data_IF_112990750033
#
_entry.id   IF_112990750033
#
_cell.length_a   1.000
_cell.length_b   1.000
_cell.length_c   1.000
_cell.angle_alpha   90.00
_cell.angle_beta   90.00
_cell.angle_gamma   90.00
#
_symmetry.space_group_name_H-M   'P 1'
#
loop_
_entity.id
_entity.type
_entity.pdbx_description
1 polymer ?
#
# COMPACT_ATOMS: atom_id res chain seq x y z
N UNK A 1 -9.29 -2.53 10.40
CA UNK A 1 -9.18 -3.13 11.51
C UNK A 1 -7.84 -3.20 11.94
N UNK A 2 -7.94 -3.09 13.60
CA UNK A 2 -7.14 -3.01 14.04
C UNK A 2 -6.21 -4.97 15.16
N UNK A 3 -4.70 -4.30 14.41
CA UNK A 3 -4.01 -6.06 14.66
C UNK A 3 -2.93 -5.57 15.56
N UNK A 4 -1.85 -6.70 16.13
CA UNK A 4 -1.37 -6.32 16.94
C UNK A 4 0.12 -6.24 16.59
N UNK A 5 0.72 -6.28 14.89
CA UNK A 5 1.44 -6.19 14.24
C UNK A 5 2.25 -4.88 13.59
N UNK A 6 2.90 -5.20 12.86
CA UNK A 6 3.96 -3.09 12.47
C UNK A 6 3.90 -3.07 11.21
N UNK A 7 3.11 -3.90 10.16
CA UNK A 7 3.00 -3.71 8.81
C UNK A 7 1.49 -2.97 8.70
N UNK A 8 1.64 -1.92 8.09
CA UNK A 8 0.31 -1.37 7.72
C UNK A 8 -0.16 -1.73 5.92
N UNK A 9 -1.34 -2.15 6.42
CA UNK A 9 -2.00 -2.43 4.78
C UNK A 9 -2.90 -1.89 4.44
N UNK A 10 -3.13 -1.68 2.39
CA UNK A 10 -3.76 -0.60 2.04
C UNK A 10 -4.33 -1.41 0.44
N UNK A 11 -5.93 -1.77 0.71
CA UNK A 11 -5.77 -2.58 -0.33
C UNK A 11 -7.27 -2.10 -1.28
N UNK A 12 -7.14 -2.01 -2.25
CA UNK A 12 -8.35 -1.80 -3.31
C UNK A 12 -8.43 -2.74 -4.14
N UNK A 13 -9.67 -3.28 -4.34
CA UNK A 13 -10.45 -3.93 -4.93
C UNK A 13 -11.25 -5.55 -4.38
N UNK A 14 -12.29 -5.83 -4.60
CA UNK A 14 -13.06 -6.57 -3.67
C UNK A 14 -12.55 -8.15 -3.56
N UNK A 15 -12.58 -8.60 -2.32
CA UNK A 15 -11.42 -9.44 -1.93
C UNK A 15 -10.15 -9.48 -1.83
N UNK A 16 -9.60 -8.57 -2.45
CA UNK A 16 -8.17 -8.79 -2.59
C UNK A 16 -7.45 -8.53 -1.39
N UNK A 17 -8.17 -7.56 -0.22
CA UNK A 17 -7.67 -7.51 1.37
C UNK A 17 -7.17 -8.29 2.04
N UNK A 18 -8.24 -9.56 2.41
CA UNK A 18 -8.09 -10.63 2.63
C UNK A 18 -7.48 -11.57 2.43
N UNK A 19 -7.23 -11.66 1.12
CA UNK A 19 -6.10 -12.12 0.08
C UNK A 19 -4.73 -11.87 0.96
N UNK A 20 -4.46 -10.40 0.61
CA UNK A 20 -3.22 -10.03 0.99
C UNK A 20 -2.85 -10.42 2.31
N UNK A 21 -3.81 -9.90 3.90
CA UNK A 21 -3.84 -10.12 5.02
C UNK A 21 -3.03 -11.68 5.15
N UNK A 22 -3.47 -12.62 4.30
CA UNK A 22 -2.92 -14.23 4.94
C UNK A 22 -2.02 -14.38 4.22
N UNK A 23 -1.53 -13.64 3.04
CA UNK A 23 -0.16 -13.99 2.32
C UNK A 23 1.21 -12.95 2.94
N UNK A 24 0.50 -12.04 3.34
CA UNK A 24 1.24 -10.78 4.70
C UNK A 24 1.61 -11.60 5.77
N UNK A 25 0.89 -12.40 6.59
CA UNK A 25 0.54 -13.05 7.70
C UNK A 25 1.63 -14.23 7.60
N UNK A 26 2.05 -14.48 6.12
CA UNK A 26 2.95 -15.75 6.52
C UNK A 26 4.51 -15.23 7.22
N UNK A 27 4.86 -14.18 6.75
CA UNK A 27 6.27 -13.88 6.75
C UNK A 27 6.50 -12.38 7.86
N UNK A 28 5.27 -11.65 7.85
CA UNK A 28 5.52 -10.47 8.50
C UNK A 28 4.13 -10.23 9.46
N UNK A 29 4.15 -9.22 10.24
CA UNK A 29 2.73 -9.12 11.25
C UNK A 29 2.19 -7.80 10.97
N UNK A 30 1.22 -8.46 10.12
CA UNK A 30 -0.07 -7.30 9.95
C UNK A 30 -0.48 -6.17 11.35
N UNK A 31 -0.62 -4.34 11.15
CA UNK A 31 -0.89 -4.07 12.34
C UNK A 31 -1.94 -3.51 12.10
N UNK A 32 -2.61 -3.11 11.01
CA UNK A 32 -4.13 -2.91 10.65
C UNK A 32 -4.21 -2.96 9.07
N UNK A 33 -5.25 -3.23 8.61
CA UNK A 33 -5.87 -3.14 7.39
C UNK A 33 -6.87 -2.20 6.70
N UNK A 34 -6.79 -1.59 5.76
CA UNK A 34 -8.11 -0.96 5.23
C UNK A 34 -8.12 -1.22 3.85
N UNK A 35 -9.52 -1.77 3.14
CA UNK A 35 -9.41 -2.04 2.11
C UNK A 35 -10.62 -0.92 1.70
N UNK A 36 -10.50 -0.63 0.64
CA UNK A 36 -11.11 0.91 -0.15
C UNK A 36 -11.99 -0.05 -1.34
N UNK A 37 -13.14 0.11 -1.31
CA UNK A 37 -14.00 -0.73 -2.62
C UNK A 37 -13.88 0.35 -3.60
N UNK A 38 -15.15 0.39 -4.38
CA UNK A 38 -15.20 1.45 -5.59
C UNK A 38 -14.92 2.58 -5.71
N UNK A 39 -14.86 3.11 -6.61
CA UNK A 39 -14.66 4.55 -6.24
C UNK A 39 -13.33 5.08 -5.75
N UNK A 40 -12.53 4.82 -6.33
CA UNK A 40 -11.34 5.43 -5.82
C UNK A 40 -10.75 7.04 -6.30
N UNK A 41 -10.67 7.80 -4.96
CA UNK A 41 -10.26 9.21 -5.59
C UNK A 41 -8.80 9.55 -5.11
N UNK A 42 -8.46 10.71 -5.19
CA UNK A 42 -7.20 11.27 -4.07
C UNK A 42 -7.38 11.42 -3.13
N UNK A 43 -8.58 11.92 -2.68
CA UNK A 43 -9.47 12.49 -1.18
C UNK A 43 -9.28 10.64 -0.43
N UNK A 44 -10.32 10.28 -1.22
CA UNK A 44 -10.26 8.51 -0.51
C UNK A 44 -9.25 7.79 0.11
N UNK A 45 -8.17 8.21 -0.95
CA UNK A 45 -6.90 7.30 -0.90
C UNK A 45 -5.74 8.66 0.12
N UNK A 46 -5.82 9.26 0.34
CA UNK A 46 -5.56 10.33 1.66
C UNK A 46 -6.17 9.65 2.58
N UNK A 47 -7.10 10.36 2.78
CA UNK A 47 -8.29 9.75 4.12
C UNK A 47 -7.56 8.26 4.84
N UNK A 48 -7.67 7.34 3.74
CA UNK A 48 -7.16 6.13 4.32
C UNK A 48 -6.19 5.85 4.04
N UNK A 49 -4.81 6.47 3.71
CA UNK A 49 -3.80 6.28 4.08
C UNK A 49 -2.90 7.15 5.39
N UNK A 50 -3.66 8.26 5.79
CA UNK A 50 -3.28 9.12 6.79
C UNK A 50 -4.08 8.04 8.02
N UNK A 51 -5.49 7.51 8.06
CA UNK A 51 -5.69 6.79 8.84
C UNK A 51 -4.86 5.49 9.41
N UNK A 52 -3.88 4.90 8.24
CA UNK A 52 -3.49 3.41 8.70
C UNK A 52 -2.12 3.74 9.55
N UNK A 53 -1.54 5.61 8.74
CA UNK A 53 -0.02 5.89 9.41
C UNK A 53 -0.38 6.08 10.66
N UNK A 54 -1.88 6.59 11.56
CA UNK A 54 -2.11 6.92 12.56
C UNK A 54 -1.42 5.67 13.89
N UNK A 55 -1.34 4.57 13.22
CA UNK A 55 -1.08 3.13 14.52
C UNK A 55 0.57 3.47 14.36
N UNK A 56 0.77 3.54 16.04
CA UNK A 56 1.92 3.73 16.23
C UNK A 56 2.64 2.18 16.11
N UNK A 57 3.84 2.31 16.07
CA UNK A 57 4.89 1.87 15.84
C UNK A 57 5.10 0.39 14.15
N UNK A 58 4.85 1.29 13.30
CA UNK A 58 5.05 0.87 12.29
C UNK A 58 6.26 0.46 11.40
N UNK A 59 6.61 -0.46 10.86
CA UNK A 59 7.85 -0.24 10.30
C UNK A 59 7.81 -0.59 8.80
N UNK A 60 7.04 -0.93 8.46
CA UNK A 60 6.57 -1.14 6.89
C UNK A 60 4.95 -0.62 6.35
N UNK A 61 5.25 -0.09 5.14
CA UNK A 61 3.62 -0.16 4.70
C UNK A 61 3.42 -1.32 3.43
N UNK A 62 2.44 -1.85 2.78
CA UNK A 62 2.17 -2.45 2.10
C UNK A 62 1.03 -2.02 1.33
N UNK A 63 1.34 -1.85 0.03
CA UNK A 63 0.40 -1.47 -0.52
C UNK A 63 -0.24 -2.29 -1.93
N UNK A 64 -1.92 -2.47 -1.68
CA UNK A 64 -2.00 -3.93 -3.22
C UNK A 64 -3.37 -3.15 -3.72
N UNK A 65 -3.05 -2.42 -5.03
CA UNK A 65 -3.85 -1.85 -5.75
C UNK A 65 -4.36 -2.19 -6.97
N UNK A 66 -5.91 -2.84 -7.09
CA UNK A 66 -5.81 -3.28 -8.24
C UNK A 66 -7.17 -2.79 -9.03
N UNK A 67 -6.96 -2.15 -10.22
CA UNK A 67 -8.17 -1.16 -10.84
C UNK A 67 -8.00 -1.28 -12.29
N UNK A 68 -8.85 -2.29 -12.51
CA UNK A 68 -9.05 -2.28 -14.23
C UNK A 68 -10.42 -1.02 -14.60
N UNK A 69 -11.27 -0.89 -13.85
CA UNK A 69 -11.92 0.80 -14.30
C UNK A 69 -11.63 1.40 -13.43
N UNK A 70 -11.51 1.56 -12.03
CA UNK A 70 -10.70 2.39 -10.91
C UNK A 70 -10.22 3.30 -11.10
N UNK A 71 -10.30 4.54 -10.89
CA UNK A 71 -8.91 5.10 -11.31
C UNK A 71 -7.80 5.53 -9.89
N UNK A 72 -7.11 4.36 -10.39
CA UNK A 72 -6.10 3.87 -9.66
C UNK A 72 -4.78 5.24 -9.51
N UNK A 73 -4.79 5.95 -10.33
CA UNK A 73 -3.37 6.62 -10.65
C UNK A 73 -4.30 7.31 -10.12
N UNK A 74 -5.41 8.39 -9.65
CA UNK A 74 -5.77 9.32 -9.13
C UNK A 74 -5.54 8.92 -7.73
N UNK A 75 -5.87 7.75 -7.02
CA UNK A 75 -5.57 7.46 -6.04
C UNK A 75 -4.16 7.59 -5.33
N UNK A 76 -3.35 7.48 -6.27
CA UNK A 76 -2.30 7.55 -5.92
C UNK A 76 -1.69 9.26 -5.49
N UNK A 77 -2.09 10.25 -5.78
CA UNK A 77 -1.93 11.36 -5.67
C UNK A 77 -2.21 11.71 -4.08
N UNK A 78 -3.13 10.95 -3.40
CA UNK A 78 -3.90 10.63 -2.18
C UNK A 78 -2.37 10.51 -1.50
N UNK A 79 -2.43 9.09 -1.82
CA UNK A 79 -1.35 8.23 -0.97
C UNK A 79 0.52 9.13 -0.95
N UNK A 80 0.85 9.82 -2.12
CA UNK A 80 2.12 10.45 -1.96
C UNK A 80 1.98 11.82 -1.47
N UNK A 81 0.74 12.29 -1.39
CA UNK A 81 0.11 13.57 -0.28
C UNK A 81 0.72 13.29 1.43
N UNK A 82 -0.01 12.45 1.55
CA UNK A 82 0.37 11.55 2.76
C UNK A 82 1.37 11.80 3.57
N UNK A 83 2.53 10.57 2.30
CA UNK A 83 3.81 10.86 2.48
C UNK A 83 4.46 11.60 2.97
N UNK A 84 4.00 12.54 1.91
CA UNK A 84 5.00 14.28 2.01
C UNK A 84 4.93 14.77 2.75
N UNK A 85 3.59 15.09 3.28
CA UNK A 85 3.28 15.78 4.19
C UNK A 85 3.27 15.36 6.07
N UNK A 86 3.57 13.89 6.26
CA UNK A 86 3.97 13.62 7.41
C UNK A 86 5.37 13.02 7.35
N UNK A 87 6.27 13.25 6.41
CA UNK A 87 8.01 12.97 6.24
C UNK A 87 7.94 11.77 6.58
N UNK A 88 7.49 10.71 5.89
CA UNK A 88 7.09 9.19 6.21
C UNK A 88 8.68 8.34 5.47
N UNK A 89 9.19 7.91 6.95
CA UNK A 89 10.74 6.92 6.49
C UNK A 89 10.67 5.72 6.41
N UNK A 90 9.47 5.12 7.05
CA UNK A 90 9.17 3.81 6.62
C UNK A 90 9.40 3.23 5.88
N UNK A 91 10.00 1.83 5.24
CA UNK A 91 9.96 1.15 4.08
C UNK A 91 8.01 1.42 3.50
N UNK A 92 8.20 1.87 2.39
CA UNK A 92 6.66 1.64 1.46
C UNK A 92 6.99 0.66 0.20
N UNK A 93 6.28 -0.20 -0.33
CA UNK A 93 5.84 -0.82 -1.30
C UNK A 93 4.56 -1.10 -1.59
N UNK A 94 4.49 -0.89 -2.88
CA UNK A 94 3.35 -0.97 -3.43
C UNK A 94 3.05 -1.72 -5.11
N UNK A 95 2.37 -2.58 -4.72
CA UNK A 95 2.10 -3.41 -6.12
C UNK A 95 0.64 -2.37 -6.53
N UNK A 96 0.56 -1.96 -7.61
CA UNK A 96 -0.60 -1.19 -8.43
C UNK A 96 -0.83 -1.60 -9.82
N UNK A 97 -1.31 -2.73 -10.21
CA UNK A 97 -1.78 -3.08 -11.83
C UNK A 97 -3.06 -2.69 -11.81
N UNK A 98 -3.19 -2.37 -13.30
CA UNK A 98 -4.71 -2.21 -13.80
C UNK A 98 -4.71 -0.84 -14.69
N UNK A 99 -5.93 -0.16 -15.10
CA UNK A 99 -5.23 0.76 -16.21
C UNK A 99 -4.80 1.83 -15.85
N UNK A 100 -3.55 2.40 -16.61
CA UNK A 100 -2.76 3.90 -16.34
C UNK A 100 -1.82 3.52 -15.13
N UNK A 101 -1.56 2.47 -15.40
CA UNK A 101 -0.81 1.68 -14.20
C UNK A 101 0.57 2.21 -14.80
N UNK A 102 1.31 2.85 -15.39
CA UNK A 102 2.43 3.62 -15.71
C UNK A 102 2.73 4.83 -14.79
N UNK A 103 1.31 5.37 -14.88
CA UNK A 103 1.16 6.65 -14.03
C UNK A 103 1.37 6.49 -13.18
N UNK A 104 0.33 5.40 -12.40
CA UNK A 104 0.25 5.11 -10.41
C UNK A 104 1.91 5.34 -10.45
N UNK A 105 2.55 3.87 -10.86
CA UNK A 105 4.33 3.95 -10.52
C UNK A 105 4.50 5.08 -10.80
N UNK A 106 5.19 5.74 -11.83
CA UNK A 106 5.85 6.94 -11.82
C UNK A 106 5.48 7.63 -10.60
N UNK A 107 3.98 8.03 -9.99
CA UNK A 107 3.58 8.92 -9.00
C UNK A 107 4.57 8.23 -7.78
N UNK A 108 3.77 6.92 -7.87
CA UNK A 108 4.30 6.60 -6.33
C UNK A 108 5.98 6.36 -6.51
N UNK A 109 6.72 6.61 -7.64
CA UNK A 109 8.10 6.48 -7.24
C UNK A 109 9.00 7.52 -6.95
N UNK A 110 7.85 8.95 -7.12
CA UNK A 110 8.46 10.38 -7.07
C UNK A 110 8.64 10.64 -5.60
N UNK A 111 7.71 9.79 -4.87
CA UNK A 111 7.52 9.83 -3.24
C UNK A 111 8.46 8.38 -2.60
N UNK A 112 9.54 7.73 -3.28
CA UNK A 112 10.24 7.01 -2.78
C UNK A 112 9.36 5.83 -2.42
N UNK A 113 8.58 5.24 -3.09
CA UNK A 113 7.63 4.32 -2.51
C UNK A 113 8.32 3.12 -3.80
N UNK A 114 8.66 2.04 -3.25
CA UNK A 114 9.31 0.81 -3.91
C UNK A 114 8.36 0.03 -4.96
N UNK A 115 8.14 0.23 -6.15
CA UNK A 115 7.30 -0.76 -6.90
C UNK A 115 7.29 -2.00 -7.36
N UNK A 116 6.76 -2.78 -7.36
CA UNK A 116 6.45 -3.93 -7.58
C UNK A 116 5.65 -4.60 -8.69
N UNK A 117 6.59 -5.13 -9.78
CA UNK A 117 5.54 -5.08 -11.24
C UNK A 117 5.15 -6.81 -11.45
N UNK A 118 5.67 -7.34 -10.52
CA UNK A 118 4.75 -8.88 -10.46
C UNK A 118 3.16 -8.35 -10.14
N UNK A 119 2.60 -9.35 -10.63
CA UNK A 119 1.11 -9.68 -10.53
C UNK A 119 1.27 -10.19 -9.08
N UNK A 120 1.67 -11.35 -8.55
CA UNK A 120 1.89 -12.07 -6.98
C UNK A 120 2.02 -10.65 -6.00
N UNK A 121 1.00 -11.08 -5.32
CA UNK A 121 1.51 -10.68 -3.67
C UNK A 121 2.86 -10.85 -3.03
N UNK A 122 2.98 -12.04 -3.01
CA UNK A 122 4.24 -12.55 -2.26
C UNK A 122 5.93 -11.82 -2.94
N UNK A 123 5.46 -11.15 -4.30
CA UNK A 123 6.92 -10.54 -4.63
C UNK A 123 6.77 -9.21 -4.13
N UNK A 124 5.29 -8.81 -3.80
CA UNK A 124 5.12 -7.49 -2.76
C UNK A 124 6.05 -7.56 -1.85
N UNK A 125 5.37 -8.50 -0.62
CA UNK A 125 6.21 -9.48 0.46
C UNK A 125 7.58 -9.24 0.44
N UNK A 126 7.68 -9.92 -0.29
CA UNK A 126 9.39 -10.04 -1.13
C UNK A 126 10.24 -8.84 -0.36
N UNK A 127 9.56 -7.97 -2.04
CA UNK A 127 9.92 -6.71 -1.34
C UNK A 127 10.73 -5.97 -0.43
N UNK A 128 9.32 -5.81 0.17
CA UNK A 128 9.34 -5.30 1.97
C UNK A 128 10.25 -6.17 2.85
N UNK A 129 10.18 -7.24 2.69
CA UNK A 129 10.98 -8.16 4.08
C UNK A 129 12.34 -7.62 3.41
N UNK A 130 12.40 -7.38 2.77
CA UNK A 130 14.36 -6.92 1.86
C UNK A 130 14.44 -5.01 2.44
N UNK A 131 13.23 -4.92 2.29
CA UNK A 131 13.96 -3.14 2.65
C UNK A 131 14.10 -3.43 4.33
N UNK A 132 13.11 -4.20 4.93
CA UNK A 132 13.29 -4.46 6.61
C UNK A 132 14.40 -4.77 6.91
N UNK A 133 15.16 -5.49 6.05
CA UNK A 133 16.35 -6.73 6.59
C UNK A 133 17.39 -6.04 6.40
N UNK A 134 17.02 -4.27 5.70
CA UNK A 134 18.51 -3.41 5.21
C UNK A 134 18.38 -3.13 6.82
N UNK A 135 18.11 -2.84 7.59
CA UNK A 135 17.88 -1.57 8.31
C UNK A 135 18.92 -2.05 9.76
#
# INVERSE_FOLDING_TARGET
MDLDGDIGLICSGAGLGMATMDIVGQRLRPANFLETGGGITEELMYRTTELVLQKPGLRGLLINLYGGINPIHEGAKGIVRVLQEKQVTIPVVAKALGNRQEETWATLREAGVIIVTDITTEAAVDALCAELGKA
#
